data_IF_180649103320
#
_entry.id   IF_180649103320
#
_cell.length_a   1.000
_cell.length_b   1.000
_cell.length_c   1.000
_cell.angle_alpha   90.00
_cell.angle_beta   90.00
_cell.angle_gamma   90.00
#
_symmetry.space_group_name_H-M   'P 1'
#
loop_
_entity.id
_entity.type
_entity.pdbx_description
1 polymer ?
#
# COMPACT_ATOMS: atom_id res chain seq x y z
N UNK A 1 -20.78 -6.46 -14.68
CA UNK A 1 -21.29 -4.96 -14.26
C UNK A 1 -20.67 -4.45 -13.47
N UNK A 2 -21.14 -3.48 -13.65
CA UNK A 2 -20.30 -2.09 -13.72
C UNK A 2 -20.30 -1.41 -11.90
N UNK A 3 -19.55 -1.41 -11.44
CA UNK A 3 -19.69 -0.94 -9.89
C UNK A 3 -20.55 0.44 -9.81
N UNK A 4 -21.57 0.94 -9.14
CA UNK A 4 -21.55 2.15 -9.19
C UNK A 4 -20.86 3.07 -8.36
N UNK A 5 -20.70 4.59 -8.04
CA UNK A 5 -19.74 5.60 -7.38
C UNK A 5 -20.70 4.91 -5.87
N UNK A 6 -21.27 4.86 -5.45
CA UNK A 6 -21.69 4.12 -4.07
C UNK A 6 -21.26 3.20 -3.60
N UNK A 7 -21.66 2.17 -4.79
CA UNK A 7 -20.60 0.79 -4.08
C UNK A 7 -19.09 0.97 -4.21
N UNK A 8 -18.44 1.78 -5.13
CA UNK A 8 -17.24 1.49 -4.78
C UNK A 8 -16.56 2.81 -3.28
N UNK A 9 -17.51 3.41 -3.12
CA UNK A 9 -17.37 3.84 -2.29
C UNK A 9 -17.62 3.24 -0.83
N UNK A 10 -18.68 2.29 -0.51
CA UNK A 10 -18.92 1.63 0.50
C UNK A 10 -17.23 0.41 0.21
N UNK A 11 -17.08 -0.14 -0.74
CA UNK A 11 -15.89 -1.03 -0.63
C UNK A 11 -14.62 -0.16 -0.54
N UNK A 12 -14.23 0.66 -0.60
CA UNK A 12 -13.15 1.94 -0.16
C UNK A 12 -12.83 1.95 1.64
N UNK A 13 -14.33 2.19 2.03
CA UNK A 13 -14.53 1.73 3.27
C UNK A 13 -14.52 0.74 3.52
N UNK A 14 -14.81 -0.18 3.77
CA UNK A 14 -14.48 -1.49 4.02
C UNK A 14 -13.29 -1.53 3.77
N UNK A 15 -12.77 -1.20 2.99
CA UNK A 15 -10.96 -1.51 2.83
C UNK A 15 -10.08 -0.84 3.92
N UNK A 16 -10.29 0.02 4.51
CA UNK A 16 -9.84 1.28 5.31
C UNK A 16 -10.53 0.83 6.57
N UNK A 17 -11.11 0.89 6.81
CA UNK A 17 -11.80 -0.19 8.42
C UNK A 17 -11.10 -1.36 8.43
N UNK A 18 -11.10 -2.07 7.52
CA UNK A 18 -10.18 -3.48 7.44
C UNK A 18 -8.18 -3.31 7.88
N UNK A 19 -8.11 -2.48 7.14
CA UNK A 19 -6.64 -1.96 7.84
C UNK A 19 -6.31 -1.65 8.69
N UNK A 20 -7.49 -1.27 9.62
CA UNK A 20 -7.22 -0.21 10.76
C UNK A 20 -7.29 -1.73 11.76
N UNK A 21 -8.74 -1.97 11.65
CA UNK A 21 -8.90 -2.88 12.86
C UNK A 21 -8.65 -4.35 12.60
N UNK A 22 -7.88 -4.65 11.33
CA UNK A 22 -7.81 -6.42 11.04
C UNK A 22 -8.95 -7.57 11.29
N UNK A 23 -10.35 -6.81 11.17
CA UNK A 23 -11.48 -7.74 11.65
C UNK A 23 -12.59 -7.40 10.82
N UNK A 24 -13.41 -8.51 10.87
CA UNK A 24 -14.40 -8.29 9.24
C UNK A 24 -15.64 -7.25 9.46
N UNK A 25 -15.59 -6.26 8.55
CA UNK A 25 -16.56 -4.92 8.72
C UNK A 25 -17.82 -5.43 8.80
N UNK A 26 -19.02 -4.89 9.59
CA UNK A 26 -20.06 -5.15 9.52
C UNK A 26 -21.00 -3.81 9.32
N UNK A 27 -22.03 -4.22 8.56
CA UNK A 27 -22.99 -3.11 8.03
C UNK A 27 -23.37 -1.96 9.06
N UNK A 28 -23.49 -2.44 10.67
CA UNK A 28 -23.88 -1.52 11.15
C UNK A 28 -22.94 -0.06 11.32
N UNK A 29 -21.25 -0.49 11.44
CA UNK A 29 -20.49 0.40 11.16
C UNK A 29 -20.33 1.10 9.95
N UNK A 30 -20.61 0.64 8.94
CA UNK A 30 -20.84 1.80 7.71
C UNK A 30 -22.30 2.26 7.57
N UNK A 31 -23.19 1.72 8.10
CA UNK A 31 -24.51 2.48 8.45
C UNK A 31 -24.49 3.97 8.86
N UNK A 32 -23.53 4.14 9.85
CA UNK A 32 -23.14 5.27 11.03
C UNK A 32 -22.20 6.26 9.77
N UNK A 33 -21.53 5.63 8.83
CA UNK A 33 -20.50 6.34 8.04
C UNK A 33 -21.27 6.89 7.18
N UNK A 34 -22.06 6.15 6.31
CA UNK A 34 -23.28 6.84 5.55
C UNK A 34 -24.10 7.99 5.38
N UNK A 35 -24.46 7.54 6.89
CA UNK A 35 -26.36 8.22 7.05
C UNK A 35 -27.26 7.56 6.53
N UNK A 36 -27.10 6.02 6.38
CA UNK A 36 -28.13 4.73 5.44
C UNK A 36 -28.34 3.79 6.78
N UNK A 37 -29.74 3.21 6.17
CA UNK A 37 -29.93 2.13 7.22
C UNK A 37 -28.91 0.84 6.80
N UNK A 38 -28.78 0.21 7.63
CA UNK A 38 -27.86 -1.16 8.01
C UNK A 38 -28.22 -1.86 6.97
N UNK A 39 -29.65 -2.15 6.45
CA UNK A 39 -30.58 -2.83 5.52
C UNK A 39 -29.69 -2.47 4.19
N UNK A 40 -29.94 -1.34 3.88
CA UNK A 40 -29.60 -0.64 2.29
C UNK A 40 -27.91 -1.13 2.65
N UNK A 41 -26.64 -0.49 2.97
CA UNK A 41 -26.00 -1.15 3.38
C UNK A 41 -25.53 -2.77 3.01
N UNK A 42 -26.13 -3.59 3.76
CA UNK A 42 -26.38 -5.21 3.27
C UNK A 42 -26.78 -5.41 2.01
N UNK A 43 -27.42 -4.88 1.42
CA UNK A 43 -27.88 -4.63 0.09
C UNK A 43 -26.91 -4.27 -0.70
N UNK A 44 -26.03 -3.47 -1.02
CA UNK A 44 -24.79 -3.30 -1.42
C UNK A 44 -23.66 -4.16 -1.29
N UNK A 45 -23.41 -4.48 0.23
CA UNK A 45 -22.57 -5.42 0.56
C UNK A 45 -22.59 -6.64 -0.11
N UNK A 46 -23.85 -7.17 -0.23
CA UNK A 46 -24.35 -8.62 -0.79
C UNK A 46 -23.94 -8.28 -2.68
N UNK A 47 -24.11 -7.25 -3.30
CA UNK A 47 -23.95 -6.58 -4.80
C UNK A 47 -22.35 -7.21 -4.59
N UNK A 48 -21.29 -6.16 -3.90
CA UNK A 48 -20.32 -6.33 -4.21
C UNK A 48 -19.46 -7.33 -3.78
N UNK A 49 -19.85 -8.47 -3.00
CA UNK A 49 -20.01 -9.61 -2.87
C UNK A 49 -19.81 -10.77 -4.11
N UNK A 50 -21.09 -10.65 -4.90
CA UNK A 50 -21.86 -11.04 -6.27
C UNK A 50 -20.53 -11.13 -7.18
N UNK A 51 -19.78 -9.74 -7.22
CA UNK A 51 -19.18 -8.91 -7.56
C UNK A 51 -17.40 -9.70 -7.70
N UNK A 52 -17.47 -10.18 -6.43
CA UNK A 52 -16.15 -10.89 -5.87
C UNK A 52 -15.52 -9.78 -5.27
N UNK A 53 -15.30 -8.19 -5.15
CA UNK A 53 -15.02 -7.48 -4.57
C UNK A 53 -14.71 -7.32 -2.97
N UNK A 54 -15.57 -8.57 -2.45
CA UNK A 54 -15.71 -8.70 -0.48
C UNK A 54 -16.18 -10.01 -0.49
N UNK A 55 -15.84 -10.22 0.65
CA UNK A 55 -15.85 -11.93 0.68
C UNK A 55 -16.20 -11.97 2.44
N UNK A 56 -17.52 -13.08 2.92
CA UNK A 56 -17.84 -13.47 3.72
C UNK A 56 -16.73 -14.59 4.60
N UNK A 57 -15.91 -14.37 5.44
CA UNK A 57 -15.10 -15.27 5.92
C UNK A 57 -15.92 -16.12 6.85
N UNK A 58 -16.74 -15.90 7.82
CA UNK A 58 -17.51 -17.04 8.06
C UNK A 58 -19.55 -16.38 8.27
N UNK A 59 -20.30 -17.46 8.36
CA UNK A 59 -21.39 -16.67 7.92
C UNK A 59 -21.99 -15.71 9.12
N UNK A 60 -21.60 -15.94 10.11
CA UNK A 60 -22.16 -14.25 10.98
C UNK A 60 -21.09 -13.43 11.06
N UNK A 61 -20.13 -13.44 10.32
CA UNK A 61 -18.66 -12.28 10.50
C UNK A 61 -19.45 -11.25 9.62
N UNK A 62 -18.71 -9.99 9.32
CA UNK A 62 -18.95 -9.08 8.71
C UNK A 62 -18.41 -9.46 6.84
N UNK A 63 -17.48 -8.70 6.45
CA UNK A 63 -17.16 -8.65 5.17
C UNK A 63 -15.55 -8.11 5.40
N UNK A 64 -14.83 -8.73 4.66
CA UNK A 64 -13.15 -8.43 4.37
C UNK A 64 -13.24 -8.19 2.94
N UNK A 65 -12.31 -7.17 2.32
CA UNK A 65 -12.25 -7.25 0.72
C UNK A 65 -11.09 -8.56 0.30
N UNK A 66 -11.37 -8.84 -1.03
CA UNK A 66 -10.64 -9.68 -1.82
C UNK A 66 -9.59 -8.95 -2.45
N UNK A 67 -8.47 -9.95 -3.20
CA UNK A 67 -7.46 -9.01 -3.72
C UNK A 67 -7.77 -8.00 -5.00
N UNK A 68 -9.30 -8.83 -5.37
CA UNK A 68 -9.58 -7.92 -6.78
C UNK A 68 -10.16 -6.62 -6.24
N UNK A 69 -10.71 -6.40 -4.82
CA UNK A 69 -11.27 -5.14 -3.81
C UNK A 69 -10.16 -4.61 -3.61
N UNK A 70 -9.16 -4.62 -3.39
CA UNK A 70 -7.83 -4.41 -3.35
C UNK A 70 -7.25 -4.02 -4.81
N UNK A 71 -7.40 -4.44 -5.60
CA UNK A 71 -7.05 -4.41 -6.71
C UNK A 71 -7.62 -3.13 -7.63
N UNK A 72 -8.86 -3.06 -7.23
CA UNK A 72 -9.71 -1.68 -7.52
C UNK A 72 -9.71 -0.52 -6.88
N UNK A 73 -9.20 -0.92 -5.44
CA UNK A 73 -8.51 0.54 -4.63
C UNK A 73 -7.42 1.12 -4.86
N UNK A 74 -6.44 0.20 -5.02
CA UNK A 74 -5.23 0.63 -5.45
C UNK A 74 -4.99 1.26 -6.78
N UNK A 75 -5.87 0.73 -7.65
CA UNK A 75 -6.22 1.52 -9.35
C UNK A 75 -6.48 2.76 -9.85
N UNK A 76 -7.40 3.18 -8.49
CA UNK A 76 -7.85 4.39 -8.11
C UNK A 76 -6.99 5.50 -7.37
N UNK A 77 -6.12 4.77 -6.48
CA UNK A 77 -5.23 5.87 -5.56
C UNK A 77 -4.14 6.30 -6.68
N UNK A 78 -3.77 5.19 -7.61
CA UNK A 78 -2.57 5.31 -9.02
C UNK A 78 -2.79 6.73 -9.13
N UNK A 79 -4.25 6.81 -9.89
CA UNK A 79 -5.37 8.08 -10.83
C UNK A 79 -5.09 9.01 -10.21
N UNK A 80 -5.07 8.81 -8.87
CA UNK A 80 -5.31 10.40 -8.11
C UNK A 80 -3.62 10.20 -7.84
N UNK A 81 -2.92 9.98 -7.70
CA UNK A 81 -1.16 10.33 -7.09
C UNK A 81 -0.54 10.56 -8.60
N UNK A 82 -1.02 10.44 -9.66
CA UNK A 82 -0.47 10.76 -10.90
C UNK A 82 -0.84 12.32 -11.23
N UNK A 83 -2.29 12.46 -11.27
CA UNK A 83 -2.51 13.69 -11.27
C UNK A 83 -2.11 14.65 -10.28
N UNK A 84 -2.03 14.60 -9.05
CA UNK A 84 -1.22 15.18 -8.05
C UNK A 84 0.29 15.88 -8.19
N UNK A 85 1.20 14.78 -8.83
CA UNK A 85 2.49 15.16 -9.64
C UNK A 85 2.38 15.73 -11.18
N UNK A 86 1.28 15.55 -11.99
CA UNK A 86 1.21 16.81 -13.20
C UNK A 86 0.96 17.59 -13.03
N UNK A 87 -0.04 17.85 -11.31
CA UNK A 87 -0.69 19.11 -10.92
C UNK A 87 0.83 20.07 -10.14
N UNK A 88 1.54 19.05 -10.39
CA UNK A 88 2.92 19.83 -9.64
C UNK A 88 2.43 20.26 -8.22
N UNK A 89 1.62 19.43 -7.65
CA UNK A 89 0.82 19.55 -5.92
C UNK A 89 2.22 18.62 -4.74
N UNK A 90 2.84 17.88 -5.71
CA UNK A 90 3.91 17.16 -4.76
C UNK A 90 5.43 18.08 -4.80
N UNK A 91 5.31 18.89 -4.88
CA UNK A 91 6.46 19.59 -4.87
C UNK A 91 5.84 20.94 -3.66
N UNK A 92 6.51 20.64 -2.35
CA UNK A 92 6.53 21.57 -0.90
C UNK A 92 5.52 22.61 -1.37
N UNK A 93 4.93 22.64 -0.13
CA UNK A 93 4.10 23.87 0.26
C UNK A 93 3.69 24.79 -0.65
N UNK A 94 2.07 24.72 -0.55
CA UNK A 94 1.29 26.09 -0.51
C UNK A 94 -0.21 25.96 0.02
N UNK A 95 -0.52 26.29 0.46
CA UNK A 95 -2.21 26.64 1.26
C UNK A 95 -2.49 27.63 0.33
N UNK A 96 -3.73 26.48 0.13
CA UNK A 96 -4.99 27.47 -0.48
C UNK A 96 -6.36 26.64 -1.34
N UNK A 97 -7.35 26.88 -0.02
CA UNK A 97 -8.41 26.15 -0.06
C UNK A 97 -9.31 25.88 -1.06
N UNK A 98 -10.19 24.95 -1.46
CA UNK A 98 -11.41 24.66 -2.09
C UNK A 98 -11.38 23.33 -2.78
N UNK A 99 -11.62 22.08 -2.23
CA UNK A 99 -11.52 20.62 -3.18
C UNK A 99 -13.10 20.56 -2.91
N UNK A 100 -13.98 20.41 -3.56
CA UNK A 100 -15.07 18.94 -3.10
C UNK A 100 -14.24 17.46 -2.13
N UNK A 101 -14.93 17.35 -1.53
CA UNK A 101 -14.47 16.40 -0.27
C UNK A 101 -14.72 15.32 -1.16
N UNK A 102 -14.16 14.49 -1.88
CA UNK A 102 -14.80 12.66 -1.87
C UNK A 102 -14.62 12.09 -0.45
N UNK A 103 -15.54 11.47 -0.21
CA UNK A 103 -16.18 10.67 1.13
C UNK A 103 -14.45 9.82 1.36
N UNK A 104 -14.44 9.12 0.67
CA UNK A 104 -13.03 8.21 0.44
C UNK A 104 -12.07 8.92 1.09
N UNK A 105 -11.69 10.34 1.29
CA UNK A 105 -10.98 11.32 1.33
C UNK A 105 -10.85 11.57 2.44
N UNK A 106 -12.08 11.64 3.11
CA UNK A 106 -12.64 12.05 4.63
C UNK A 106 -12.04 10.68 5.40
N UNK A 107 -12.48 9.48 4.45
CA UNK A 107 -12.27 8.62 5.67
C UNK A 107 -11.05 7.66 5.91
N UNK A 108 -10.17 8.21 4.94
CA UNK A 108 -8.96 7.15 4.84
C UNK A 108 -7.87 8.75 5.96
N UNK A 109 -8.90 9.70 6.49
CA UNK A 109 -8.09 10.26 7.81
C UNK A 109 -6.51 10.78 7.60
N UNK A 110 -5.98 10.71 6.65
CA UNK A 110 -4.79 11.26 5.91
C UNK A 110 -4.56 12.38 4.76
N UNK A 111 -4.79 13.64 5.76
CA UNK A 111 -3.85 13.88 4.95
C UNK A 111 -2.56 14.53 4.70
N UNK A 112 -2.39 13.56 3.76
CA UNK A 112 -1.05 12.85 3.60
C UNK A 112 -0.05 13.72 3.05
N UNK A 113 -0.19 14.70 2.65
CA UNK A 113 0.38 16.11 2.66
C UNK A 113 1.04 16.95 3.79
N UNK A 114 0.72 16.69 5.39
CA UNK A 114 0.89 16.87 6.40
C UNK A 114 1.42 15.80 7.34
N UNK A 115 1.74 14.76 6.15
CA UNK A 115 2.04 13.26 7.21
C UNK A 115 3.52 13.68 8.30
N UNK A 116 3.98 13.83 9.09
CA UNK A 116 5.22 13.95 10.16
C UNK A 116 6.19 12.56 9.36
N UNK A 117 6.02 11.87 8.85
CA UNK A 117 6.43 10.71 8.40
C UNK A 117 6.87 11.02 7.50
N UNK A 118 6.58 11.81 6.13
CA UNK A 118 6.87 12.04 4.84
C UNK A 118 8.07 13.07 5.46
N UNK A 119 7.80 13.84 6.24
CA UNK A 119 8.93 14.71 6.78
C UNK A 119 10.25 14.05 7.28
N UNK A 120 10.02 13.12 8.46
CA UNK A 120 11.34 12.29 8.72
C UNK A 120 11.65 11.65 7.66
N UNK A 121 11.47 11.37 6.31
CA UNK A 121 11.80 10.23 4.80
C UNK A 121 12.62 11.32 5.06
N UNK A 122 11.71 12.33 4.31
CA UNK A 122 12.84 13.62 3.56
C UNK A 122 14.33 14.10 3.93
N UNK A 123 14.01 14.40 5.89
CA UNK A 123 15.05 14.71 6.45
C UNK A 123 16.45 13.06 6.77
N UNK A 124 16.28 12.40 6.72
CA UNK A 124 16.94 11.27 6.83
C UNK A 124 17.68 10.82 5.45
N UNK A 125 17.44 11.04 4.16
CA UNK A 125 17.83 10.49 3.05
C UNK A 125 18.51 12.17 2.14
N UNK A 126 17.69 13.26 2.71
CA UNK A 126 18.68 13.93 2.63
C UNK A 126 19.93 14.71 3.10
N UNK A 127 20.06 13.87 4.43
CA UNK A 127 21.07 14.14 5.28
C UNK A 127 22.48 13.50 5.22
N UNK A 128 22.83 12.82 4.32
CA UNK A 128 23.44 11.79 3.63
C UNK A 128 24.22 12.11 2.80
N UNK A 129 25.81 11.75 3.22
CA UNK A 129 26.62 12.03 1.88
C UNK A 129 27.14 10.97 0.71
N UNK A 130 26.22 9.93 1.42
CA UNK A 130 26.83 8.69 0.75
C UNK A 130 25.31 8.05 -0.02
N UNK A 131 25.59 7.18 -1.29
CA UNK A 131 24.17 6.85 -1.94
C UNK A 131 24.03 5.47 -1.08
N UNK A 132 24.54 4.82 -0.31
CA UNK A 132 24.48 3.56 0.46
C UNK A 132 23.22 4.32 1.68
N UNK A 133 23.81 5.09 2.39
CA UNK A 133 23.35 5.62 3.57
C UNK A 133 22.50 6.49 3.12
N UNK A 134 22.15 6.73 2.24
CA UNK A 134 20.67 7.56 1.64
C UNK A 134 18.85 6.08 1.71
N UNK A 135 20.29 5.45 0.43
CA UNK A 135 19.15 4.42 0.87
C UNK A 135 18.83 3.59 1.83
N UNK A 136 20.09 2.96 2.97
CA UNK A 136 19.72 2.60 4.04
C UNK A 136 18.78 3.40 5.04
N UNK A 137 19.17 4.41 4.81
CA UNK A 137 18.19 5.55 5.58
C UNK A 137 16.83 5.77 4.97
N UNK A 138 16.36 5.22 3.73
CA UNK A 138 15.26 5.46 3.51
C UNK A 138 14.18 4.14 3.63
N UNK A 139 15.44 2.75 3.45
CA UNK A 139 14.57 1.44 3.86
C UNK A 139 14.20 1.42 4.87
N UNK A 140 15.20 2.16 6.54
CA UNK A 140 14.82 2.13 7.63
C UNK A 140 13.39 2.99 7.53
N UNK A 141 13.46 4.08 6.92
CA UNK A 141 12.53 5.41 7.45
C UNK A 141 11.27 4.55 6.81
N UNK A 142 11.10 3.81 5.56
CA UNK A 142 10.11 2.89 5.04
C UNK A 142 9.35 1.91 6.19
N UNK A 143 10.46 1.20 6.78
CA UNK A 143 9.70 0.10 7.83
C UNK A 143 9.11 0.66 9.16
N UNK A 144 9.65 1.81 9.08
CA UNK A 144 9.13 2.01 10.57
C UNK A 144 7.93 2.85 10.53
N UNK A 145 8.05 3.99 9.45
CA UNK A 145 6.50 4.33 9.13
C UNK A 145 5.80 3.78 8.32
N UNK A 146 5.43 2.10 7.78
CA UNK A 146 4.82 1.72 7.70
C UNK A 146 4.54 0.54 8.45
N UNK A 147 5.40 0.21 9.26
CA UNK A 147 4.73 -0.78 10.21
C UNK A 147 5.52 -2.14 10.03
N UNK A 148 5.67 -2.28 8.29
CA UNK A 148 6.15 -3.43 7.31
C UNK A 148 7.72 -3.62 7.25
N UNK A 149 7.98 -4.55 6.06
CA UNK A 149 8.96 -4.93 5.70
C UNK A 149 9.52 -3.81 4.92
N UNK A 150 10.99 -2.81 4.91
CA UNK A 150 11.18 -2.25 4.55
C UNK A 150 12.21 -3.09 3.36
N UNK A 151 12.43 -2.42 1.68
CA UNK A 151 12.96 -2.91 1.02
C UNK A 151 14.26 -2.15 -0.01
N UNK A 152 15.16 -2.76 -0.60
CA UNK A 152 15.51 -2.20 -1.92
C UNK A 152 16.71 -2.86 -2.31
N UNK A 153 16.81 -2.60 -3.50
CA UNK A 153 17.92 -3.34 -4.89
C UNK A 153 18.53 -2.76 -5.10
N UNK A 154 20.08 -2.72 -5.76
CA UNK A 154 20.72 -1.90 -5.77
C UNK A 154 21.72 -2.79 -6.76
N UNK A 155 21.69 -3.02 -8.21
CA UNK A 155 22.43 -4.10 -8.88
C UNK A 155 21.88 -5.56 -8.15
N UNK A 156 22.91 -6.57 -7.82
CA UNK A 156 22.99 -7.79 -7.02
C UNK A 156 22.57 -7.82 -5.67
N UNK A 157 22.39 -6.69 -4.75
CA UNK A 157 22.35 -6.24 -3.26
C UNK A 157 20.92 -6.13 -2.79
N UNK A 158 20.43 -6.81 -2.12
CA UNK A 158 19.24 -6.22 -1.48
C UNK A 158 19.53 -6.27 0.23
N UNK A 159 19.18 -4.78 0.13
CA UNK A 159 18.87 -4.02 1.76
C UNK A 159 17.64 -4.74 2.31
N UNK A 160 17.17 -4.83 3.38
CA UNK A 160 16.00 -5.09 4.22
C UNK A 160 15.91 -4.32 5.44
N UNK A 161 14.89 -4.03 5.89
CA UNK A 161 14.88 -3.69 6.87
C UNK A 161 13.10 -3.87 8.05
N UNK A 162 13.49 -4.08 8.83
CA UNK A 162 11.62 -3.95 9.85
C UNK A 162 11.16 -5.95 9.48
N UNK A 163 12.32 -7.25 9.62
CA UNK A 163 11.34 -8.20 9.22
C UNK A 163 10.78 -8.79 10.40
N UNK A 164 11.08 -8.24 11.54
CA UNK A 164 10.92 -8.41 12.78
C UNK A 164 9.56 -8.12 12.85
N UNK A 165 8.64 -6.23 12.10
CA UNK A 165 7.63 -6.10 12.63
C UNK A 165 6.72 -6.38 11.54
N UNK A 166 7.09 -7.19 10.41
CA UNK A 166 6.40 -8.03 9.59
C UNK A 166 6.07 -9.01 10.35
N UNK A 167 6.73 -10.12 11.13
CA UNK A 167 6.09 -11.31 11.36
C UNK A 167 5.30 -10.80 12.92
N UNK A 168 5.56 -9.75 13.05
CA UNK A 168 4.74 -9.50 14.80
C UNK A 168 3.22 -9.16 14.02
N UNK A 169 2.96 -8.72 12.60
CA UNK A 169 1.72 -8.83 11.91
C UNK A 169 0.68 -9.88 12.53
N UNK A 170 -0.97 -9.83 12.72
CA UNK A 170 -1.71 -11.26 12.66
C UNK A 170 -1.20 -12.42 12.11
N UNK A 171 -1.47 -11.61 10.74
CA UNK A 171 -1.42 -12.73 9.60
C UNK A 171 -0.39 -13.76 9.26
N UNK A 172 0.62 -13.59 9.98
CA UNK A 172 1.99 -14.37 10.25
C UNK A 172 1.99 -15.41 11.31
N UNK A 173 1.55 -15.45 12.15
CA UNK A 173 1.08 -15.72 13.33
C UNK A 173 1.03 -17.24 13.09
N UNK A 174 0.91 -17.87 11.67
CA UNK A 174 1.03 -19.19 11.29
C UNK A 174 2.29 -19.61 10.20
N UNK A 175 3.36 -20.29 11.00
CA UNK A 175 4.33 -21.19 10.28
C UNK A 175 4.22 -21.15 8.92
N UNK A 176 3.23 -22.07 8.00
CA UNK A 176 3.46 -22.16 7.09
C UNK A 176 3.63 -20.44 6.20
N UNK A 177 2.79 -19.61 6.73
CA UNK A 177 2.95 -18.24 6.57
C UNK A 177 4.25 -17.78 6.18
N UNK A 178 4.78 -17.77 7.48
CA UNK A 178 6.10 -17.21 7.55
C UNK A 178 7.03 -17.81 6.82
N UNK A 179 6.88 -19.05 6.44
CA UNK A 179 8.08 -19.46 4.97
C UNK A 179 7.67 -19.17 3.84
N UNK A 180 6.21 -19.40 3.38
CA UNK A 180 5.83 -18.11 2.17
C UNK A 180 6.36 -17.34 2.07
N UNK A 181 6.47 -16.31 3.01
CA UNK A 181 7.26 -14.93 3.18
C UNK A 181 8.86 -15.29 2.59
N UNK A 182 9.59 -16.32 3.61
CA UNK A 182 10.55 -16.27 3.43
C UNK A 182 10.79 -16.52 2.09
N UNK A 183 10.57 -17.84 1.41
CA UNK A 183 11.06 -18.23 0.26
C UNK A 183 10.42 -16.81 -0.58
N UNK A 184 9.55 -15.97 -0.33
CA UNK A 184 9.34 -15.08 -1.25
C UNK A 184 10.86 -14.42 -0.92
N UNK A 185 11.20 -13.63 0.03
CA UNK A 185 12.25 -13.08 0.08
C UNK A 185 13.81 -13.30 -0.50
N UNK A 186 13.79 -14.43 -0.55
CA UNK A 186 14.95 -15.45 -1.03
C UNK A 186 15.24 -15.59 -2.71
N UNK A 187 13.53 -15.30 -3.52
CA UNK A 187 13.57 -14.96 -4.64
C UNK A 187 13.15 -13.75 -5.23
N UNK A 188 13.37 -12.81 -4.32
CA UNK A 188 13.14 -11.16 -4.51
C UNK A 188 13.91 -10.57 -5.38
N UNK A 189 15.09 -10.68 -4.96
CA UNK A 189 15.94 -9.94 -6.11
C UNK A 189 16.35 -10.36 -7.30
N UNK A 190 16.59 -11.91 -7.49
CA UNK A 190 16.89 -12.47 -8.65
C UNK A 190 15.59 -12.61 -9.44
N UNK A 191 14.46 -12.33 -9.16
CA UNK A 191 12.68 -11.76 -9.88
C UNK A 191 13.11 -10.45 -10.31
N UNK A 192 13.52 -9.50 -9.27
CA UNK A 192 13.38 -7.68 -9.83
C UNK A 192 14.82 -7.67 -10.75
N UNK A 193 15.64 -8.96 -10.73
CA UNK A 193 16.60 -8.33 -11.92
C UNK A 193 16.25 -8.92 -12.79
N UNK A 194 15.32 -9.94 -13.44
CA UNK A 194 15.34 -10.48 -14.21
C UNK A 194 14.09 -10.43 -14.88
N UNK A 195 12.84 -10.14 -13.96
CA UNK A 195 11.36 -9.39 -14.46
C UNK A 195 11.40 -7.27 -14.58
N UNK A 196 12.61 -7.13 -14.36
CA UNK A 196 12.68 -5.75 -14.30
C UNK A 196 11.39 -4.49 -14.25
N UNK A 197 10.52 -4.78 -13.43
CA UNK A 197 9.62 -4.36 -13.25
C UNK A 197 9.30 -2.38 -14.10
N UNK A 198 8.96 -1.87 -15.48
CA UNK A 198 9.34 -1.19 -15.86
C UNK A 198 8.22 0.42 -15.50
N UNK A 199 7.45 -0.13 -14.68
CA UNK A 199 6.18 1.12 -14.30
C UNK A 199 7.14 2.12 -13.07
N UNK A 200 7.08 3.63 -12.95
CA UNK A 200 7.84 4.24 -11.79
C UNK A 200 7.03 3.28 -10.18
N UNK A 201 5.63 2.80 -10.62
CA UNK A 201 5.42 2.23 -8.83
C UNK A 201 4.57 1.05 -9.55
N UNK A 202 4.88 -0.07 -8.61
CA UNK A 202 4.53 -1.50 -8.79
C UNK A 202 4.04 -1.88 -8.03
N UNK A 203 3.10 -2.61 -7.83
CA UNK A 203 1.94 -3.09 -7.01
C UNK A 203 1.42 -4.43 -7.07
N UNK A 204 1.85 -5.46 -6.47
CA UNK A 204 1.51 -6.62 -6.02
C UNK A 204 0.64 -7.10 -4.99
N UNK A 205 -0.62 -7.46 -5.73
CA UNK A 205 -1.35 -7.65 -3.95
C UNK A 205 -1.88 -9.13 -4.07
N UNK A 206 -1.60 -9.79 -2.96
CA UNK A 206 -1.76 -11.55 -2.85
C UNK A 206 -1.30 -12.24 -4.04
N UNK A 207 -2.20 -12.51 -4.42
CA UNK A 207 -2.36 -13.55 -5.85
C UNK A 207 -1.75 -13.54 -6.90
N UNK A 208 -1.31 -11.95 -7.22
CA UNK A 208 -0.92 -11.36 -8.20
C UNK A 208 0.80 -11.25 -7.68
N UNK A 209 1.42 -11.39 -7.03
CA UNK A 209 2.53 -11.83 -6.37
C UNK A 209 2.85 -12.93 -7.22
N UNK A 210 3.95 -12.77 -8.40
CA UNK A 210 4.85 -14.16 -9.11
C UNK A 210 5.57 -14.47 -8.30
N UNK A 211 5.93 -13.88 -7.63
CA UNK A 211 7.08 -14.95 -6.34
C UNK A 211 6.18 -15.86 -4.97
N UNK A 212 5.22 -15.11 -4.50
CA UNK A 212 4.52 -15.50 -3.42
C UNK A 212 3.11 -15.71 -3.61
N UNK A 213 2.56 -16.28 -4.70
CA UNK A 213 0.84 -16.52 -4.83
C UNK A 213 -0.36 -16.87 -3.95
N UNK A 214 0.78 -17.80 -2.67
CA UNK A 214 0.24 -18.47 -1.96
C UNK A 214 0.58 -17.40 -0.31
N UNK A 215 1.01 -16.45 -0.70
CA UNK A 215 1.09 -15.71 0.48
C UNK A 215 0.45 -14.39 0.33
N UNK A 216 -0.32 -14.47 1.63
CA UNK A 216 -0.99 -13.28 1.84
C UNK A 216 -0.40 -11.63 2.17
N UNK A 217 0.31 -11.18 1.22
CA UNK A 217 1.51 -10.35 1.05
C UNK A 217 0.81 -9.40 0.05
N UNK A 218 1.26 -8.58 0.38
CA UNK A 218 1.44 -7.09 -0.87
C UNK A 218 3.35 -6.56 -1.12
N UNK A 219 3.78 -6.37 -2.61
CA UNK A 219 4.69 -5.93 -2.81
C UNK A 219 4.71 -4.38 -3.33
N UNK A 220 4.90 -3.72 -2.88
CA UNK A 220 4.79 -1.91 -3.29
C UNK A 220 6.23 -1.13 -3.69
N UNK A 221 6.85 -1.18 -4.86
CA UNK A 221 8.20 -1.48 -5.15
C UNK A 221 8.24 0.13 -6.04
N UNK A 222 8.89 0.92 -6.00
CA UNK A 222 9.42 2.20 -6.77
C UNK A 222 10.44 2.00 -7.46
N UNK A 223 10.51 1.99 -9.00
CA UNK A 223 11.90 2.16 -9.46
C UNK A 223 12.75 3.69 -9.59
N UNK A 224 13.92 3.37 -9.57
CA UNK A 224 14.66 4.74 -9.64
C UNK A 224 16.17 4.18 -10.32
N UNK A 225 16.75 5.52 -10.65
CA UNK A 225 18.38 5.13 -10.79
C UNK A 225 19.12 5.36 -10.38
N UNK A 226 20.10 4.53 -9.70
CA UNK A 226 21.25 4.77 -8.95
C UNK A 226 22.56 4.89 -10.16
N UNK A 227 23.82 5.38 -9.55
CA UNK A 227 24.99 5.58 -9.86
C UNK A 227 25.09 3.76 -9.88
N UNK A 228 24.74 2.50 -9.81
CA UNK A 228 25.32 1.48 -9.81
C UNK A 228 24.55 0.47 -11.06
N UNK A 229 23.03 0.89 -11.04
CA UNK A 229 22.12 0.54 -11.94
C UNK A 229 21.20 1.25 -12.33
N UNK A 230 20.25 1.26 -13.52
CA UNK A 230 19.39 1.52 -14.19
C UNK A 230 18.00 0.95 -13.72
N UNK A 231 18.32 -0.54 -13.56
CA UNK A 231 17.14 -1.06 -12.26
C UNK A 231 17.26 -1.59 -11.11
N UNK A 232 17.15 -0.29 -10.04
CA UNK A 232 17.04 -0.19 -8.92
C UNK A 232 15.99 0.06 -8.14
N UNK A 233 15.39 -0.63 -7.37
CA UNK A 233 14.01 -0.37 -6.91
C UNK A 233 13.80 -0.20 -5.36
N UNK A 234 12.75 0.84 -4.63
CA UNK A 234 13.04 0.75 -3.17
C UNK A 234 11.38 0.55 -2.98
N UNK A 235 11.07 -0.14 -1.76
CA UNK A 235 9.98 -0.45 -1.68
C UNK A 235 9.05 -1.17 -0.23
N UNK A 236 7.91 -1.77 -0.15
CA UNK A 236 7.79 -2.37 0.85
C UNK A 236 6.78 -3.43 1.14
N UNK A 237 7.08 -4.62 1.60
CA UNK A 237 6.28 -6.07 1.66
C UNK A 237 6.05 -5.95 3.05
N UNK A 238 4.53 -5.87 2.88
CA UNK A 238 3.18 -5.96 3.89
C UNK A 238 2.44 -6.78 3.84
N UNK A 239 1.18 -7.26 4.59
CA UNK A 239 0.46 -7.88 4.41
C UNK A 239 -0.64 -7.24 3.48
N UNK A 240 -1.35 -8.04 2.87
CA UNK A 240 -2.64 -7.68 1.55
C UNK A 240 -3.64 -6.44 2.38
N UNK A 241 -3.72 -6.68 3.88
CA UNK A 241 -4.43 -5.58 4.72
C UNK A 241 -3.20 -4.40 4.97
N UNK A 242 -3.17 -3.48 4.15
CA UNK A 242 -2.31 -2.19 4.74
C UNK A 242 -2.90 -1.05 3.93
N UNK A 243 -2.60 -0.38 4.85
CA UNK A 243 -3.12 1.54 4.04
C UNK A 243 -2.14 1.64 3.07
N UNK A 244 -2.93 1.23 1.89
CA UNK A 244 -2.33 1.40 0.48
C UNK A 244 -1.65 2.98 0.16
N UNK A 245 -2.71 3.67 0.16
CA UNK A 245 -2.63 5.26 0.06
C UNK A 245 -1.36 5.69 0.75
N UNK A 246 -1.14 5.63 1.76
CA UNK A 246 -0.31 5.96 2.76
C UNK A 246 1.41 5.06 2.21
N UNK A 247 1.37 3.65 2.18
CA UNK A 247 2.62 3.07 1.89
C UNK A 247 3.07 3.26 0.11
N UNK A 248 2.15 3.76 -0.67
CA UNK A 248 2.22 4.14 -2.05
C UNK A 248 3.44 5.02 -2.10
N UNK A 249 2.24 6.25 -1.45
CA UNK A 249 2.71 7.71 -1.14
C UNK A 249 4.31 7.78 -0.73
N UNK A 250 4.28 6.83 0.43
CA UNK A 250 5.99 7.08 0.81
C UNK A 250 6.94 6.01 0.00
N UNK A 251 6.56 5.41 -0.26
CA UNK A 251 7.15 4.62 -1.52
C UNK A 251 7.69 5.43 -2.86
N UNK A 252 7.00 5.76 -3.26
CA UNK A 252 7.01 6.95 -4.54
C UNK A 252 7.99 7.89 -4.16
N UNK A 253 7.63 8.51 -3.07
CA UNK A 253 8.58 10.00 -2.54
C UNK A 253 10.11 9.00 -2.35
N UNK A 254 10.04 7.93 -1.58
CA UNK A 254 11.68 7.58 -1.27
C UNK A 254 12.13 7.64 -2.84
N UNK A 255 11.32 6.71 -3.84
CA UNK A 255 11.71 6.52 -5.10
C UNK A 255 12.52 7.51 -6.05
N UNK A 256 11.71 9.01 -5.91
CA UNK A 256 11.85 9.96 -6.52
C UNK A 256 13.19 10.89 -5.92
N UNK A 257 13.16 10.49 -4.59
CA UNK A 257 14.33 11.48 -3.86
C UNK A 257 15.49 10.85 -3.87
N UNK A 258 15.85 8.97 -3.95
CA UNK A 258 16.90 8.63 -4.46
C UNK A 258 17.18 8.86 -5.72
N UNK A 259 16.20 9.53 -6.83
CA UNK A 259 16.88 9.24 -8.23
C UNK A 259 17.06 10.79 -8.70
N UNK A 260 17.25 11.65 -7.57
CA UNK A 260 17.93 13.03 -7.39
C UNK A 260 19.52 13.14 -6.74
N UNK A 261 19.84 11.85 -5.89
CA UNK A 261 21.32 11.72 -5.50
C UNK A 261 22.24 11.50 -6.37
#
# INVERSE_FOLDING_TARGET
MNITQRQREILFAIIEEYAEMAAPVGSVTLAKLFDVSSATIRSEMAKLEEMGYIAQPHTSAGRIPTDAGYRLYVNSLTEEIDKDIDAGKMTTSSADGHTQTNPARLLAGADWKEDKGMHVLELRVNSQERIDFAIRGAVDSLAELTGNLGLATIGEQLYLSGISRLFTQPEFMDTTRVQSVAKLLDNLEPWLREAAPGEPLNIFIGQENPIGKTSEVSLIISKFRSPYSDNSYIGVLGPTRQNYARVMSLVKRAGMMLEQI
#
